data_IF_476035549757
#
_entry.id   IF_476035549757
#
_cell.length_a   1.000
_cell.length_b   1.000
_cell.length_c   1.000
_cell.angle_alpha   90.00
_cell.angle_beta   90.00
_cell.angle_gamma   90.00
#
_symmetry.space_group_name_H-M   'P 1'
#
loop_
_entity.id
_entity.type
_entity.pdbx_description
1 polymer ?
#
# COMPACT_ATOMS: atom_id res chain seq x y z
N UNK A 1 22.01 -24.25 3.80
CA UNK A 1 22.17 -23.98 2.54
C UNK A 1 21.37 -22.18 2.26
N UNK A 2 21.82 -20.95 2.19
CA UNK A 2 21.83 -19.58 2.72
C UNK A 2 20.71 -18.76 1.25
N UNK A 3 19.45 -18.30 1.53
CA UNK A 3 18.17 -17.77 1.02
C UNK A 3 18.73 -16.91 0.32
N UNK A 4 19.45 -17.02 -1.07
CA UNK A 4 19.19 -15.68 -1.93
C UNK A 4 18.47 -14.83 -1.92
N UNK A 5 17.90 -13.88 -0.92
CA UNK A 5 16.66 -13.25 -1.29
C UNK A 5 16.77 -12.00 -2.49
N UNK A 6 16.45 -12.41 -3.58
CA UNK A 6 16.36 -11.17 -4.79
C UNK A 6 16.06 -10.11 -4.62
N UNK A 7 17.07 -8.70 -4.03
CA UNK A 7 16.45 -7.71 -4.26
C UNK A 7 15.82 -6.64 -5.14
N UNK A 8 14.34 -7.21 -5.30
CA UNK A 8 13.85 -6.20 -6.35
C UNK A 8 13.92 -4.82 -6.47
N UNK A 9 14.65 -4.33 -7.49
CA UNK A 9 14.96 -2.48 -7.42
C UNK A 9 13.64 -2.62 -8.26
N UNK A 10 12.48 -1.32 -8.26
CA UNK A 10 11.46 -1.21 -8.88
C UNK A 10 12.26 -0.46 -9.86
N UNK A 11 11.68 -0.13 -10.95
CA UNK A 11 11.66 0.14 -12.24
C UNK A 11 11.22 1.91 -12.19
N UNK A 12 10.07 1.96 -11.53
CA UNK A 12 9.34 3.62 -11.30
C UNK A 12 9.11 4.03 -9.54
N UNK A 13 8.67 5.40 -10.24
CA UNK A 13 8.28 5.66 -9.36
C UNK A 13 6.71 6.17 -8.99
N UNK A 14 5.87 5.22 -9.47
CA UNK A 14 4.46 5.17 -8.91
C UNK A 14 4.35 4.91 -7.82
N UNK A 15 3.49 5.65 -7.07
CA UNK A 15 2.97 5.69 -5.86
C UNK A 15 4.09 6.22 -5.01
N UNK A 16 4.97 6.84 -5.34
CA UNK A 16 6.17 7.65 -4.41
C UNK A 16 5.69 8.84 -4.13
N UNK A 17 4.03 8.84 -3.63
CA UNK A 17 3.60 10.20 -3.13
C UNK A 17 3.67 10.38 -1.17
N UNK A 18 4.09 11.56 -0.81
CA UNK A 18 4.51 11.55 1.02
C UNK A 18 3.28 11.21 1.52
N UNK A 19 3.60 10.24 2.57
CA UNK A 19 2.49 9.95 3.68
C UNK A 19 1.97 10.86 4.02
N UNK A 20 2.63 12.18 4.66
CA UNK A 20 2.29 13.38 5.09
C UNK A 20 1.44 14.33 3.87
N UNK A 21 1.47 13.83 2.97
CA UNK A 21 0.26 14.49 1.58
C UNK A 21 -0.99 13.81 1.45
N UNK A 22 -0.57 12.57 1.81
CA UNK A 22 -1.67 11.75 1.58
C UNK A 22 -2.56 11.72 3.03
N UNK A 23 -2.07 11.94 3.90
CA UNK A 23 -2.66 12.12 5.84
C UNK A 23 -3.45 13.04 5.85
N UNK A 24 -2.90 14.62 4.75
CA UNK A 24 -3.69 15.62 4.98
C UNK A 24 -4.75 15.95 4.11
N UNK A 25 -4.80 15.38 2.93
CA UNK A 25 -5.47 14.65 2.15
C UNK A 25 -6.86 14.08 2.28
N UNK A 26 -6.57 12.86 3.25
CA UNK A 26 -7.65 12.23 4.04
C UNK A 26 -8.13 13.18 5.40
N UNK A 27 -7.73 13.89 5.84
CA UNK A 27 -8.21 14.52 6.93
C UNK A 27 -9.32 15.89 6.36
N UNK A 28 -8.80 16.70 5.08
CA UNK A 28 -9.55 17.74 4.51
C UNK A 28 -10.48 17.15 3.93
N UNK A 29 -10.76 15.84 3.56
CA UNK A 29 -12.19 14.86 3.06
C UNK A 29 -12.86 14.74 3.82
N UNK A 30 -12.10 13.95 5.40
CA UNK A 30 -13.12 13.72 6.44
C UNK A 30 -13.79 15.26 6.89
N UNK A 31 -13.16 16.04 6.75
CA UNK A 31 -13.97 17.42 7.73
C UNK A 31 -14.94 18.16 6.29
N UNK A 32 -14.97 17.33 5.48
CA UNK A 32 -15.83 17.97 4.49
C UNK A 32 -15.36 19.73 3.30
N UNK A 33 -13.88 19.57 3.97
CA UNK A 33 -13.23 21.14 2.98
C UNK A 33 -13.34 21.36 2.27
N UNK A 34 -13.11 19.50 1.70
CA UNK A 34 -13.06 19.50 0.04
C UNK A 34 -13.35 18.00 -1.02
N UNK A 35 -14.09 17.89 -1.58
CA UNK A 35 -14.24 16.68 -2.47
C UNK A 35 -12.71 16.18 -2.75
N UNK A 36 -13.08 14.77 -3.25
CA UNK A 36 -12.08 13.76 -3.22
C UNK A 36 -10.73 13.89 -4.38
N UNK A 37 -11.67 14.84 -5.47
CA UNK A 37 -11.04 15.63 -6.66
C UNK A 37 -9.78 16.56 -6.37
N UNK A 38 -10.52 17.35 -5.66
CA UNK A 38 -9.76 18.81 -5.28
C UNK A 38 -8.65 18.16 -4.77
N UNK A 39 -8.67 17.27 -3.09
CA UNK A 39 -7.68 16.88 -2.60
C UNK A 39 -6.41 16.44 -3.52
N UNK A 40 -7.16 15.69 -4.33
CA UNK A 40 -5.86 14.66 -4.72
C UNK A 40 -5.00 15.61 -5.51
N UNK A 41 -5.55 16.73 -6.39
CA UNK A 41 -4.88 18.06 -7.11
C UNK A 41 -3.84 18.36 -6.02
N UNK A 42 -4.07 18.95 -5.18
CA UNK A 42 -3.82 19.69 -3.91
C UNK A 42 -2.51 19.13 -3.07
N UNK A 43 -3.21 17.59 -3.14
CA UNK A 43 -1.89 16.68 -2.09
C UNK A 43 -1.00 15.64 -2.97
N UNK A 44 -1.35 16.18 -4.44
CA UNK A 44 -0.44 15.77 -5.59
C UNK A 44 -0.78 13.97 -5.52
N UNK A 45 -1.63 13.38 -4.95
CA UNK A 45 -2.04 12.49 -4.37
C UNK A 45 -3.07 11.49 -5.44
N UNK A 46 -2.57 10.31 -5.81
CA UNK A 46 -3.60 9.67 -6.73
C UNK A 46 -5.06 9.67 -6.21
N UNK A 47 -6.20 10.30 -6.98
CA UNK A 47 -7.71 10.25 -6.37
C UNK A 47 -8.12 8.57 -6.23
N UNK A 48 -7.89 7.91 -6.80
CA UNK A 48 -8.01 6.20 -6.92
C UNK A 48 -7.59 5.69 -5.55
N UNK A 49 -6.30 5.85 -5.19
CA UNK A 49 -5.32 5.83 -3.74
C UNK A 49 -6.37 6.26 -2.83
N UNK A 50 -6.77 7.68 -3.16
CA UNK A 50 -7.21 8.48 -1.84
C UNK A 50 -8.59 7.79 -1.11
N UNK A 51 -9.46 7.58 -2.43
CA UNK A 51 -10.55 7.15 -2.00
C UNK A 51 -10.22 5.11 -1.89
N UNK A 52 -9.67 4.34 -2.10
CA UNK A 52 -9.16 3.26 -1.55
C UNK A 52 -8.75 2.78 0.14
N UNK A 53 -7.79 4.52 0.56
CA UNK A 53 -7.46 4.68 1.99
C UNK A 53 -8.36 5.25 2.24
N UNK A 54 -9.34 6.14 2.42
CA UNK A 54 -10.24 6.52 3.14
C UNK A 54 -11.15 5.84 3.20
N UNK A 55 -11.63 5.03 2.47
CA UNK A 55 -12.86 3.84 2.86
C UNK A 55 -12.65 2.73 3.30
N UNK A 56 -11.48 2.46 4.22
CA UNK A 56 -10.17 1.47 5.11
C UNK A 56 -10.52 0.30 4.38
N UNK A 57 -10.45 0.12 2.65
CA UNK A 57 -10.38 -0.85 2.29
C UNK A 57 -9.07 -1.87 2.51
N UNK A 58 -8.38 -0.89 3.04
CA UNK A 58 -6.53 -2.02 3.30
C UNK A 58 -6.98 -2.38 4.67
N UNK A 59 -7.63 -3.46 4.44
CA UNK A 59 -7.56 -4.74 5.71
C UNK A 59 -6.06 -5.39 5.49
N UNK A 60 -5.27 -5.20 6.50
CA UNK A 60 -4.05 -5.03 6.41
C UNK A 60 -4.10 -6.60 6.93
N UNK A 61 -3.66 -7.73 6.46
CA UNK A 61 -3.98 -9.47 6.50
C UNK A 61 -2.97 -9.59 8.11
N UNK A 62 -3.56 -9.37 9.48
CA UNK A 62 -3.01 -9.65 10.56
C UNK A 62 -3.31 -10.66 10.45
N UNK A 63 -1.77 -11.70 10.70
CA UNK A 63 -1.92 -13.22 10.80
C UNK A 63 -2.19 -14.23 9.31
N UNK A 64 -1.53 -13.99 8.35
CA UNK A 64 -0.78 -15.07 7.38
C UNK A 64 0.36 -15.95 8.33
N UNK A 65 -0.52 -17.53 8.86
CA UNK A 65 0.84 -18.38 9.04
C UNK A 65 0.84 -18.29 7.80
N UNK A 66 2.78 -17.98 7.83
CA UNK A 66 3.20 -18.06 6.54
C UNK A 66 3.30 -19.99 6.31
N UNK A 67 2.65 -20.95 5.73
CA UNK A 67 2.27 -22.19 5.38
C UNK A 67 3.87 -22.08 4.36
N UNK A 68 4.87 -22.31 5.07
CA UNK A 68 6.12 -23.17 4.09
C UNK A 68 5.79 -24.19 3.60
N UNK A 69 5.42 -24.31 2.37
CA UNK A 69 5.58 -25.62 1.68
C UNK A 69 6.48 -26.81 2.38
N UNK A 70 5.64 -27.49 2.67
CA UNK A 70 6.94 -28.41 3.23
C UNK A 70 7.31 -29.73 2.20
N UNK A 71 8.04 -29.34 0.77
CA UNK A 71 8.49 -30.65 0.25
C UNK A 71 9.52 -31.22 0.95
N UNK A 72 8.34 -32.30 1.57
CA UNK A 72 9.70 -33.63 2.26
C UNK A 72 10.08 -33.95 0.67
N UNK A 73 11.72 -33.92 0.48
CA UNK A 73 12.27 -34.81 -0.17
C UNK A 73 12.24 -36.13 0.58
N UNK A 74 11.61 -37.08 -0.24
CA UNK A 74 11.50 -39.35 0.22
C UNK A 74 13.08 -39.19 -0.58
N UNK A 75 13.87 -39.56 0.14
CA UNK A 75 15.48 -40.04 -0.46
C UNK A 75 14.92 -41.26 -0.02
N UNK A 76 14.41 -42.53 -0.75
CA UNK A 76 14.87 -43.93 -0.53
C UNK A 76 14.81 -44.49 -1.67
#
# INVERSE_FOLDING_TARGET
MSLMVYSYKRKTNRGSWSQADMAKALEAVRNNEMGWLKASQIYNVPTATLRRRGNNKNKIATNTKKTSWPFQTSSE
#
